data_IF_523792798577
#
_entry.id   IF_523792798577
#
_cell.length_a   1.000
_cell.length_b   1.000
_cell.length_c   1.000
_cell.angle_alpha   90.00
_cell.angle_beta   90.00
_cell.angle_gamma   90.00
#
_symmetry.space_group_name_H-M   'P 1'
#
loop_
_entity.id
_entity.type
_entity.pdbx_description
1 polymer ?
#
# COMPACT_ATOMS: atom_id res chain seq x y z
N UNK A 1 -51.49 -75.08 7.72
CA UNK A 1 -52.68 -73.96 7.71
C UNK A 1 -52.46 -72.75 8.41
N UNK A 2 -52.24 -71.70 8.42
CA UNK A 2 -52.14 -70.65 7.28
C UNK A 2 -51.87 -69.16 7.39
N UNK A 3 -50.75 -68.79 6.50
CA UNK A 3 -49.73 -68.25 6.53
C UNK A 3 -50.51 -66.58 6.75
N UNK A 4 -49.10 -65.38 7.19
CA UNK A 4 -49.67 -64.18 6.81
C UNK A 4 -48.71 -63.30 7.95
N UNK A 5 -47.54 -63.13 7.04
CA UNK A 5 -47.41 -61.32 5.95
C UNK A 5 -47.65 -60.28 7.31
N UNK A 6 -46.29 -59.12 7.00
CA UNK A 6 -45.34 -58.84 5.76
C UNK A 6 -45.14 -57.79 6.38
N UNK A 7 -43.29 -57.67 6.27
CA UNK A 7 -43.14 -55.74 5.62
C UNK A 7 -42.83 -54.76 6.89
N UNK A 8 -42.02 -53.59 6.58
CA UNK A 8 -41.01 -53.22 5.86
C UNK A 8 -39.86 -52.64 6.78
N UNK A 9 -38.73 -52.55 6.36
CA UNK A 9 -37.93 -51.40 6.19
C UNK A 9 -38.53 -50.17 6.94
N UNK A 10 -36.89 -49.09 7.71
CA UNK A 10 -36.62 -48.18 7.34
C UNK A 10 -35.31 -47.90 8.11
N UNK A 11 -34.70 -47.76 6.76
CA UNK A 11 -33.37 -46.76 7.12
C UNK A 11 -32.52 -45.25 7.56
N UNK A 12 -32.09 -45.67 8.99
CA UNK A 12 -31.92 -43.90 9.04
C UNK A 12 -30.51 -43.46 9.09
N UNK A 13 -30.35 -43.07 7.68
CA UNK A 13 -29.32 -41.75 7.18
C UNK A 13 -29.01 -40.79 8.26
N UNK A 14 -27.83 -41.39 8.99
CA UNK A 14 -26.98 -39.87 10.12
C UNK A 14 -25.95 -39.41 9.20
N UNK A 15 -26.19 -38.55 8.54
CA UNK A 15 -25.43 -37.67 7.75
C UNK A 15 -25.15 -36.16 8.84
N UNK A 16 -24.08 -36.06 9.70
CA UNK A 16 -23.40 -35.13 10.49
C UNK A 16 -22.36 -34.32 10.05
N UNK A 17 -22.73 -32.83 9.42
CA UNK A 17 -22.11 -32.54 8.28
C UNK A 17 -21.30 -31.80 9.48
N UNK A 18 -19.75 -31.44 9.23
CA UNK A 18 -18.79 -30.74 9.55
C UNK A 18 -19.27 -28.82 9.30
N UNK A 19 -19.65 -28.84 11.21
CA UNK A 19 -19.18 -27.67 12.11
C UNK A 19 -17.58 -27.11 11.64
N UNK A 20 -17.10 -26.93 10.21
CA UNK A 20 -16.19 -26.33 10.59
C UNK A 20 -16.22 -24.49 10.44
N UNK A 21 -16.10 -24.24 11.92
CA UNK A 21 -16.18 -22.59 12.42
C UNK A 21 -15.17 -22.04 11.31
N UNK A 22 -15.88 -21.04 10.27
CA UNK A 22 -15.97 -19.98 9.91
C UNK A 22 -16.15 -18.86 10.39
N UNK A 23 -15.32 -18.41 11.81
CA UNK A 23 -14.91 -17.42 11.77
C UNK A 23 -14.57 -16.12 11.33
N UNK A 24 -15.80 -15.39 10.50
CA UNK A 24 -15.46 -14.65 9.63
C UNK A 24 -15.61 -13.11 10.31
N UNK A 25 -14.39 -12.88 10.98
CA UNK A 25 -13.77 -11.55 11.40
C UNK A 25 -14.08 -10.33 10.35
N UNK A 26 -15.32 -9.75 10.12
CA UNK A 26 -15.75 -8.61 9.63
C UNK A 26 -14.81 -7.60 10.39
N UNK A 27 -13.40 -7.41 9.68
CA UNK A 27 -12.87 -6.84 10.03
C UNK A 27 -13.07 -4.89 9.97
N UNK A 28 -13.61 -3.80 10.32
CA UNK A 28 -13.70 -2.64 10.09
C UNK A 28 -13.01 -2.39 8.44
N UNK A 29 -13.72 -2.67 7.45
CA UNK A 29 -13.08 -1.74 6.07
C UNK A 29 -13.13 -0.53 6.20
N UNK A 30 -11.69 0.28 6.69
CA UNK A 30 -11.39 1.50 6.83
C UNK A 30 -11.60 2.01 5.11
N UNK A 31 -12.28 2.64 5.20
CA UNK A 31 -12.46 3.45 3.83
C UNK A 31 -11.15 3.83 3.53
N UNK A 32 -10.84 3.41 1.95
CA UNK A 32 -10.25 3.71 1.00
C UNK A 32 -9.66 5.20 1.00
N UNK A 33 -8.67 5.27 1.53
CA UNK A 33 -7.82 6.81 1.34
C UNK A 33 -8.26 6.92 -0.30
N UNK A 34 -9.23 8.31 -0.40
CA UNK A 34 -8.92 9.02 -1.37
C UNK A 34 -7.79 9.08 -2.06
N UNK A 35 -7.69 8.79 -3.69
CA UNK A 35 -7.08 9.38 -4.65
C UNK A 35 -5.67 10.28 -4.99
N UNK A 36 -5.06 9.95 -3.65
CA UNK A 36 -3.49 10.49 -3.99
C UNK A 36 -2.52 9.43 -4.54
N UNK A 37 -2.35 9.63 -5.61
CA UNK A 37 -1.22 9.16 -6.52
C UNK A 37 0.07 8.85 -5.36
N UNK A 38 0.49 7.40 -4.87
CA UNK A 38 1.31 7.46 -4.01
C UNK A 38 2.56 7.39 -4.67
N UNK A 39 3.47 8.08 -4.21
CA UNK A 39 4.65 7.95 -4.64
C UNK A 39 5.50 6.50 -3.75
N UNK A 40 6.38 5.50 -4.39
CA UNK A 40 7.04 4.39 -3.73
C UNK A 40 8.43 5.00 -3.88
N UNK A 41 9.02 4.26 -3.04
CA UNK A 41 10.42 4.01 -2.65
C UNK A 41 11.20 2.91 -2.44
N UNK A 42 12.26 2.46 -2.72
CA UNK A 42 12.62 1.57 -2.65
C UNK A 42 14.48 1.47 -3.36
N UNK A 43 15.27 0.61 -2.34
CA UNK A 43 16.47 0.56 -2.23
C UNK A 43 17.18 -0.84 -3.17
N UNK A 44 16.47 -1.64 -3.82
CA UNK A 44 16.79 -3.34 -3.89
C UNK A 44 15.59 -3.78 -4.94
N UNK A 45 14.63 -2.43 -5.03
CA UNK A 45 13.51 -2.96 -6.15
C UNK A 45 12.74 -4.24 -5.86
N UNK A 46 13.05 -4.27 -5.16
CA UNK A 46 12.04 -5.68 -4.04
C UNK A 46 11.04 -5.23 -2.89
N UNK A 47 11.57 -4.19 -2.44
CA UNK A 47 10.91 -3.98 -1.36
C UNK A 47 10.24 -1.97 -1.35
N UNK A 48 8.99 -1.79 -1.20
CA UNK A 48 8.79 -0.77 -1.69
C UNK A 48 8.24 -0.12 -0.48
N UNK A 49 7.92 1.15 -0.17
CA UNK A 49 7.76 1.95 1.01
C UNK A 49 7.46 3.15 0.61
N UNK A 50 6.53 3.96 0.96
CA UNK A 50 6.51 6.02 0.78
C UNK A 50 7.61 6.50 1.51
N UNK A 51 8.28 5.73 2.82
CA UNK A 51 9.22 6.35 3.39
C UNK A 51 10.04 5.32 3.69
N UNK A 52 10.96 5.52 3.42
CA UNK A 52 12.58 4.48 3.42
C UNK A 52 12.83 4.67 5.17
N UNK A 53 13.09 3.74 5.94
CA UNK A 53 13.34 3.73 7.12
C UNK A 53 15.46 2.90 7.30
N UNK A 54 15.64 2.05 6.03
CA UNK A 54 16.68 2.03 6.08
C UNK A 54 17.33 2.75 5.52
N UNK A 55 19.27 3.35 6.42
CA UNK A 55 20.00 4.37 5.53
C UNK A 55 19.94 3.56 3.95
N UNK A 56 20.51 4.92 3.08
CA UNK A 56 21.22 4.74 1.59
C UNK A 56 22.72 4.26 2.04
N UNK A 57 23.13 5.03 2.93
CA UNK A 57 24.40 4.89 3.26
C UNK A 57 24.81 3.97 4.72
N UNK A 58 26.20 3.80 4.77
CA UNK A 58 26.58 3.23 5.87
C UNK A 58 26.60 3.87 7.14
N UNK A 59 25.79 4.34 8.30
CA UNK A 59 25.53 4.96 9.42
C UNK A 59 26.51 5.08 10.03
N UNK A 60 27.91 4.02 10.07
CA UNK A 60 28.88 3.16 11.06
C UNK A 60 29.85 4.11 9.95
N UNK A 61 29.98 4.61 9.38
CA UNK A 61 31.15 5.08 8.10
C UNK A 61 31.78 6.15 8.34
N UNK A 62 33.08 6.16 8.89
CA UNK A 62 34.20 6.70 9.10
C UNK A 62 34.31 7.62 7.35
N UNK A 63 34.34 9.18 7.73
CA UNK A 63 34.72 9.95 6.48
C UNK A 63 35.92 10.17 6.85
N UNK A 64 36.82 10.49 5.15
CA UNK A 64 37.86 11.48 5.85
C UNK A 64 38.30 12.32 4.18
N UNK A 65 38.92 13.58 4.35
CA UNK A 65 38.47 13.93 3.30
C UNK A 65 38.84 13.67 2.23
N UNK A 66 38.36 14.07 1.32
CA UNK A 66 38.31 13.19 -0.68
C UNK A 66 37.78 11.98 -0.68
N UNK A 67 36.68 11.67 0.61
CA UNK A 67 36.14 10.46 0.51
C UNK A 67 34.96 11.02 -1.10
N UNK A 68 34.73 9.71 -1.83
CA UNK A 68 33.74 10.49 -2.23
C UNK A 68 32.74 9.08 -2.46
N UNK A 69 30.92 9.02 -2.10
CA UNK A 69 30.41 8.00 -1.94
C UNK A 69 29.21 7.56 -3.54
N UNK A 70 28.62 6.86 -3.36
CA UNK A 70 27.49 6.67 -4.28
C UNK A 70 26.63 5.93 -3.72
N UNK A 71 25.23 6.15 -3.54
CA UNK A 71 23.94 5.23 -2.78
C UNK A 71 22.91 5.80 -4.21
N UNK A 72 21.90 4.82 -4.41
CA UNK A 72 20.87 4.75 -5.37
C UNK A 72 19.66 4.53 -4.66
N UNK A 73 18.89 4.98 -5.37
CA UNK A 73 16.77 4.85 -4.73
C UNK A 73 16.40 5.09 -5.72
N UNK A 74 15.46 4.31 -5.90
CA UNK A 74 14.38 3.67 -7.15
C UNK A 74 13.14 4.73 -6.50
N UNK A 75 12.40 5.52 -7.54
CA UNK A 75 11.38 5.86 -7.26
C UNK A 75 10.19 5.23 -8.29
N UNK A 76 8.90 5.10 -8.06
CA UNK A 76 8.08 4.38 -9.14
C UNK A 76 6.56 5.53 -8.32
N UNK A 77 5.94 5.49 -9.13
CA UNK A 77 4.70 6.09 -9.11
C UNK A 77 3.44 5.38 -9.42
N UNK A 78 2.35 4.92 -8.78
CA UNK A 78 1.50 4.31 -8.83
C UNK A 78 0.02 4.82 -9.65
N UNK A 79 0.26 6.01 -10.11
CA UNK A 79 -1.30 6.82 -10.66
C UNK A 79 -1.59 6.33 -12.34
N UNK A 80 -2.32 6.53 -12.35
CA UNK A 80 -3.06 6.62 -13.95
C UNK A 80 -2.07 7.65 -15.27
N UNK A 81 -0.69 8.15 -14.67
CA UNK A 81 -0.72 9.00 -15.62
C UNK A 81 1.33 8.85 -15.38
N UNK A 82 1.74 9.95 -16.23
CA UNK A 82 3.16 10.40 -15.83
C UNK A 82 2.69 11.46 -14.62
N UNK A 83 3.98 11.45 -13.52
CA UNK A 83 4.24 12.06 -12.75
C UNK A 83 5.57 12.91 -12.55
N UNK A 84 5.56 14.08 -12.39
CA UNK A 84 6.37 15.32 -12.25
C UNK A 84 6.96 16.07 -11.02
N UNK A 85 8.29 15.95 -10.68
CA UNK A 85 9.07 16.52 -9.47
C UNK A 85 9.95 16.67 -9.37
N UNK A 86 10.23 16.50 -8.22
CA UNK A 86 12.06 17.18 -7.74
C UNK A 86 12.35 16.19 -6.60
N UNK A 87 13.66 15.58 -6.80
CA UNK A 87 14.44 14.97 -5.74
C UNK A 87 15.20 16.18 -5.21
N UNK A 88 15.60 16.51 -4.16
CA UNK A 88 16.03 17.34 -3.35
C UNK A 88 16.72 16.45 -2.19
N UNK A 89 17.98 17.08 -1.77
CA UNK A 89 18.99 16.60 -0.85
C UNK A 89 19.10 17.47 0.28
N UNK A 90 19.19 17.11 1.24
CA UNK A 90 19.93 18.22 2.67
C UNK A 90 20.43 17.66 3.60
N UNK A 91 21.81 18.61 4.08
CA UNK A 91 22.54 17.73 4.74
C UNK A 91 22.88 18.92 6.08
N UNK A 92 22.63 18.33 7.39
CA UNK A 92 21.86 19.08 8.75
C UNK A 92 22.68 18.30 9.21
N UNK A 93 23.33 19.36 10.48
CA UNK A 93 24.12 19.20 11.30
C UNK A 93 25.44 19.88 11.80
N UNK A 94 26.45 19.54 11.98
CA UNK A 94 27.47 20.75 12.27
C UNK A 94 27.79 21.44 11.08
N UNK A 95 27.61 22.57 11.28
CA UNK A 95 28.00 23.66 9.87
C UNK A 95 29.08 23.46 9.56
N UNK A 96 30.15 23.48 9.90
CA UNK A 96 31.62 23.08 9.31
C UNK A 96 31.59 21.68 8.26
N UNK A 97 31.03 20.95 8.95
CA UNK A 97 31.13 19.57 8.18
C UNK A 97 29.94 19.77 7.00
N UNK A 98 28.65 20.27 7.50
CA UNK A 98 27.76 20.11 6.41
C UNK A 98 27.96 20.98 5.30
N UNK A 99 28.40 22.55 5.50
CA UNK A 99 29.02 22.63 4.15
C UNK A 99 30.77 21.79 3.50
N UNK A 100 31.14 21.53 4.25
CA UNK A 100 32.24 21.08 3.13
C UNK A 100 31.76 19.31 2.64
N UNK A 101 30.41 19.22 2.42
CA UNK A 101 30.19 18.12 1.33
C UNK A 101 29.74 18.63 0.14
N UNK A 102 29.98 18.19 -0.84
CA UNK A 102 29.82 18.15 -1.86
C UNK A 102 28.21 17.28 -2.25
N UNK A 103 27.59 17.46 -2.50
CA UNK A 103 26.32 16.35 -2.77
C UNK A 103 25.36 16.56 -4.39
N UNK A 104 25.35 16.32 -5.23
CA UNK A 104 25.80 15.70 -6.57
C UNK A 104 24.25 14.56 -6.75
N UNK A 105 22.69 14.80 -7.71
CA UNK A 105 22.02 14.02 -7.72
C UNK A 105 22.11 13.85 -9.09
N UNK A 106 21.53 12.23 -9.69
CA UNK A 106 21.22 12.62 -10.42
C UNK A 106 19.93 11.58 -10.98
N UNK A 107 18.76 12.04 -12.07
CA UNK A 107 18.01 11.40 -12.18
C UNK A 107 17.35 10.31 -13.16
N UNK A 108 17.47 9.39 -13.48
CA UNK A 108 17.41 8.47 -14.87
C UNK A 108 18.61 8.58 -15.27
N UNK A 109 18.83 8.92 -16.75
CA UNK A 109 19.72 9.14 -17.61
C UNK A 109 20.32 10.51 -18.08
N UNK A 110 19.78 11.43 -17.07
CA UNK A 110 20.10 12.98 -16.70
C UNK A 110 21.49 13.83 -16.45
N UNK A 111 21.64 14.66 -16.49
CA UNK A 111 23.07 14.73 -16.34
C UNK A 111 23.26 14.98 -14.61
N UNK A 112 24.34 14.77 -13.69
CA UNK A 112 24.12 15.06 -12.64
C UNK A 112 24.12 16.89 -12.47
N UNK A 113 23.52 16.87 -11.31
CA UNK A 113 23.46 18.18 -10.99
C UNK A 113 23.91 18.42 -9.61
N UNK A 114 24.68 19.57 -9.33
CA UNK A 114 25.76 19.67 -8.21
C UNK A 114 24.80 20.66 -6.81
N UNK A 115 23.56 21.20 -7.17
CA UNK A 115 23.04 21.53 -5.92
C UNK A 115 22.21 20.71 -5.34
N UNK A 116 22.20 19.55 -5.30
CA UNK A 116 21.91 18.30 -4.55
C UNK A 116 20.08 18.68 -5.02
N UNK A 117 19.85 18.98 -5.93
CA UNK A 117 18.43 18.82 -6.48
C UNK A 117 18.42 18.43 -7.78
N UNK A 118 17.08 17.26 -8.14
CA UNK A 118 16.79 16.78 -9.77
C UNK A 118 15.56 16.84 -10.16
N UNK A 119 15.41 17.99 -11.63
CA UNK A 119 13.83 17.27 -11.72
C UNK A 119 13.59 15.63 -12.44
N UNK A 120 12.43 15.27 -11.75
CA UNK A 120 12.31 13.79 -11.95
C UNK A 120 11.07 13.63 -13.10
N UNK A 121 10.59 12.53 -13.99
CA UNK A 121 9.83 12.87 -14.81
C UNK A 121 9.65 10.94 -14.28
N UNK A 122 8.15 10.68 -13.93
CA UNK A 122 8.15 8.92 -13.40
C UNK A 122 6.96 8.66 -14.49
N UNK A 123 7.23 7.83 -15.73
CA UNK A 123 5.92 6.72 -15.87
C UNK A 123 5.12 6.02 -15.22
N UNK A 124 3.79 5.89 -15.79
CA UNK A 124 2.97 4.88 -15.20
C UNK A 124 4.02 3.41 -15.06
N UNK A 125 3.47 3.05 -13.43
CA UNK A 125 4.78 1.53 -13.60
C UNK A 125 5.69 1.49 -14.15
N UNK A 126 6.70 2.90 -14.21
CA UNK A 126 7.93 3.12 -14.57
C UNK A 126 8.80 3.08 -13.48
N UNK A 127 9.89 2.47 -13.00
CA UNK A 127 11.26 2.47 -12.55
C UNK A 127 11.80 3.69 -12.73
N UNK A 128 12.31 4.77 -12.08
CA UNK A 128 13.15 5.66 -12.52
C UNK A 128 14.25 5.74 -11.16
N UNK A 129 15.89 5.44 -11.64
CA UNK A 129 16.64 5.32 -10.74
C UNK A 129 16.96 6.97 -10.08
N UNK A 130 17.01 6.62 -9.13
CA UNK A 130 17.79 7.98 -8.56
C UNK A 130 19.03 7.88 -7.83
N UNK A 131 20.33 8.32 -8.60
CA UNK A 131 21.83 8.37 -7.77
C UNK A 131 21.76 9.65 -7.28
N UNK A 132 22.78 9.10 -6.44
CA UNK A 132 23.19 10.40 -5.51
C UNK A 132 24.91 10.35 -5.32
N UNK A 133 25.67 11.36 -5.60
CA UNK A 133 27.02 11.05 -5.46
C UNK A 133 27.39 12.09 -3.83
N UNK A 134 28.09 11.22 -2.77
CA UNK A 134 28.17 12.60 -1.68
C UNK A 134 29.87 12.61 -1.64
N UNK A 135 30.79 13.60 -1.75
CA UNK A 135 32.11 13.84 -1.76
C UNK A 135 32.43 14.94 -0.27
N UNK A 136 33.04 14.75 0.52
CA UNK A 136 33.95 15.17 1.28
C UNK A 136 34.89 15.96 1.01
N UNK A 137 34.83 17.21 0.97
CA UNK A 137 35.71 18.39 0.41
C UNK A 137 37.03 18.10 0.38
N UNK A 138 38.51 17.61 -0.30
CA UNK A 138 39.91 16.98 0.40
C UNK A 138 40.88 17.93 1.46
N UNK A 139 39.55 19.73 1.31
CA UNK A 139 40.50 20.65 2.71
C UNK A 139 39.18 20.92 3.38
N UNK A 140 38.66 19.68 3.59
CA UNK A 140 37.91 19.28 5.09
C UNK A 140 39.09 19.50 6.22
N UNK A 141 38.91 20.59 7.11
CA UNK A 141 39.75 20.85 8.06
C UNK A 141 39.70 20.06 9.86
N UNK A 142 40.27 20.44 10.26
CA UNK A 142 40.07 19.82 11.88
C UNK A 142 38.90 20.57 13.00
N UNK A 143 37.86 21.27 12.31
CA UNK A 143 36.98 21.73 12.48
C UNK A 143 35.88 20.88 12.23
N UNK A 144 35.63 19.78 11.29
CA UNK A 144 35.45 18.57 10.86
C UNK A 144 35.16 17.47 11.54
N UNK A 145 36.50 17.14 12.73
CA UNK A 145 36.76 16.10 12.80
C UNK A 145 35.96 15.23 14.38
N UNK A 146 35.85 14.38 13.89
CA UNK A 146 34.63 13.85 15.11
C UNK A 146 33.36 14.02 15.12
N UNK A 147 33.07 15.12 14.20
CA UNK A 147 31.57 15.60 13.78
C UNK A 147 30.56 14.73 13.01
N UNK A 148 29.57 14.47 12.93
CA UNK A 148 28.39 14.28 12.88
C UNK A 148 27.43 15.08 11.60
N UNK A 149 26.74 14.86 10.68
CA UNK A 149 25.27 14.96 10.10
C UNK A 149 24.58 14.16 9.41
N UNK A 150 23.81 14.40 9.21
CA UNK A 150 22.70 13.21 8.57
C UNK A 150 22.36 14.08 7.27
N UNK A 151 22.00 13.25 6.32
CA UNK A 151 22.03 13.22 5.07
C UNK A 151 20.17 13.38 4.99
N UNK A 152 19.30 13.68 4.19
CA UNK A 152 18.17 13.68 4.25
C UNK A 152 17.83 13.81 2.35
N UNK A 153 17.01 12.75 2.18
CA UNK A 153 16.29 12.77 0.38
C UNK A 153 15.41 12.64 0.41
N UNK A 154 14.55 13.97 0.16
CA UNK A 154 13.27 13.88 -0.12
C UNK A 154 12.84 13.84 -1.54
N UNK A 155 11.48 13.21 -1.56
CA UNK A 155 10.99 13.18 -2.94
C UNK A 155 9.20 13.63 -3.44
N UNK A 156 9.13 14.38 -4.06
CA UNK A 156 7.80 15.34 -3.63
C UNK A 156 7.75 15.01 -5.98
N UNK A 157 7.16 14.03 -5.82
CA UNK A 157 6.27 14.02 -7.35
C UNK A 157 4.77 14.71 -7.13
N UNK A 158 4.51 14.96 -7.88
CA UNK A 158 2.83 15.67 -8.36
C UNK A 158 2.84 14.91 -9.67
N UNK A 159 0.98 14.50 -9.72
CA UNK A 159 0.60 13.35 -11.27
C UNK A 159 -0.19 14.59 -11.62
N UNK A 160 0.09 14.73 -12.68
CA UNK A 160 -0.87 15.28 -13.86
C UNK A 160 -2.13 14.45 -14.01
N UNK A 161 -3.06 14.60 -12.82
CA UNK A 161 -4.21 14.03 -12.62
C UNK A 161 -5.00 14.36 -14.50
N UNK A 162 -5.05 13.93 -15.13
CA UNK A 162 -5.82 14.54 -16.58
C UNK A 162 -7.48 14.24 -15.57
N UNK A 163 -7.71 15.48 -15.41
CA UNK A 163 -9.26 15.50 -14.79
C UNK A 163 -9.81 14.63 -15.76
N UNK A 164 -10.67 13.83 -15.68
CA UNK A 164 -11.42 12.55 -16.44
C UNK A 164 -12.21 14.25 -17.02
N UNK A 165 -12.76 14.45 -18.26
CA UNK A 165 -13.87 15.15 -18.77
C UNK A 165 -14.48 14.67 -18.57
N UNK A 166 -15.11 14.85 -17.07
CA UNK A 166 -17.20 14.60 -17.51
C UNK A 166 -17.40 15.06 -17.75
N UNK A 167 -17.55 13.33 -19.31
CA UNK A 167 -18.71 13.49 -20.12
C UNK A 167 -19.75 14.10 -19.72
N UNK A 168 -20.89 15.01 -20.42
CA UNK A 168 -22.01 15.88 -19.70
C UNK A 168 -22.76 14.48 -20.25
N UNK A 169 -23.09 13.95 -18.63
CA UNK A 169 -23.74 12.66 -18.38
C UNK A 169 -25.20 13.09 -18.04
N UNK A 170 -25.97 12.29 -18.86
CA UNK A 170 -27.56 12.25 -19.02
C UNK A 170 -27.71 11.92 -17.35
N UNK A 171 -28.80 13.07 -17.14
CA UNK A 171 -29.26 13.53 -16.18
C UNK A 171 -29.31 12.30 -15.06
N UNK A 172 -29.12 11.36 -15.08
CA UNK A 172 -29.35 9.92 -13.97
C UNK A 172 -28.48 9.53 -13.69
N UNK A 173 -26.78 10.18 -14.19
CA UNK A 173 -25.34 9.75 -13.76
C UNK A 173 -24.92 10.32 -12.90
N UNK A 174 -25.36 10.91 -12.12
CA UNK A 174 -25.06 12.11 -11.40
C UNK A 174 -25.18 11.65 -9.24
N UNK A 175 -25.32 10.17 -9.27
CA UNK A 175 -25.50 9.96 -8.16
C UNK A 175 -24.18 9.22 -8.07
N UNK A 176 -22.83 9.38 -6.99
CA UNK A 176 -21.95 9.05 -6.30
C UNK A 176 -21.93 7.14 -6.63
N UNK A 177 -21.11 6.55 -7.05
CA UNK A 177 -21.52 5.08 -7.21
C UNK A 177 -20.75 4.70 -5.73
N UNK A 178 -21.83 4.94 -4.51
CA UNK A 178 -21.57 4.50 -3.06
C UNK A 178 -21.87 3.04 -3.02
N UNK A 179 -21.42 2.47 -4.00
CA UNK A 179 -21.70 0.92 -4.35
C UNK A 179 -20.89 0.52 -3.44
N UNK A 180 -20.91 0.14 -1.88
CA UNK A 180 -20.40 -0.66 -1.42
C UNK A 180 -20.83 -2.22 -1.96
N UNK A 181 -20.63 -2.96 -2.08
CA UNK A 181 -20.71 -4.22 -3.10
C UNK A 181 -21.42 -4.62 -2.22
N UNK A 182 -22.98 -4.25 -2.02
CA UNK A 182 -23.95 -5.28 -1.10
C UNK A 182 -24.11 -6.67 -1.36
N UNK A 183 -23.54 -6.58 -2.27
CA UNK A 183 -24.61 -8.03 -3.23
C UNK A 183 -24.11 -9.50 -1.68
N UNK A 184 -23.03 -9.59 -1.41
CA UNK A 184 -22.79 -10.70 -0.24
C UNK A 184 -23.61 -9.90 1.27
N UNK A 185 -23.73 -8.89 1.34
CA UNK A 185 -24.11 -8.83 2.67
C UNK A 185 -25.64 -8.75 2.67
N UNK A 186 -26.33 -7.76 1.36
CA UNK A 186 -27.76 -8.53 1.44
C UNK A 186 -28.21 -10.36 0.66
N UNK A 187 -27.01 -10.69 0.33
CA UNK A 187 -27.04 -12.51 0.61
C UNK A 187 -27.33 -13.15 2.20
N UNK A 188 -26.55 -12.43 2.95
CA UNK A 188 -26.20 -12.79 4.05
C UNK A 188 -27.84 -12.37 5.02
N UNK A 189 -28.49 -10.98 4.62
CA UNK A 189 -29.45 -10.47 5.18
C UNK A 189 -30.68 -11.62 4.75
N UNK A 190 -30.98 -11.75 3.83
CA UNK A 190 -31.49 -12.92 3.24
C UNK A 190 -31.85 -14.08 3.79
N UNK A 191 -30.80 -15.15 3.86
CA UNK A 191 -30.53 -15.88 4.65
C UNK A 191 -30.97 -16.19 6.01
N UNK A 192 -30.28 -15.08 6.97
CA UNK A 192 -30.58 -14.68 8.04
C UNK A 192 -32.13 -14.40 8.54
N UNK A 193 -33.01 -13.70 7.22
CA UNK A 193 -34.30 -13.24 7.31
C UNK A 193 -35.10 -15.34 6.99
N UNK A 194 -34.45 -16.22 5.96
CA UNK A 194 -35.21 -17.33 5.93
C UNK A 194 -35.10 -18.15 7.15
N UNK A 195 -34.27 -17.91 7.65
CA UNK A 195 -33.87 -19.19 8.93
C UNK A 195 -34.75 -18.86 9.96
N UNK A 196 -35.04 -17.33 10.62
CA UNK A 196 -35.82 -17.26 11.23
C UNK A 196 -37.54 -17.78 10.99
N UNK A 197 -37.66 -17.48 9.87
CA UNK A 197 -39.10 -17.94 9.60
C UNK A 197 -39.06 -19.26 9.91
N UNK A 198 -37.94 -20.14 8.89
CA UNK A 198 -38.07 -21.62 9.30
C UNK A 198 -37.91 -22.27 10.90
N UNK A 199 -37.47 -21.25 11.57
CA UNK A 199 -37.45 -21.71 13.57
C UNK A 199 -38.97 -21.27 13.75
N UNK A 200 -39.49 -20.29 13.39
CA UNK A 200 -40.61 -19.48 13.61
C UNK A 200 -41.67 -20.41 13.06
N UNK A 201 -41.62 -21.14 12.32
CA UNK A 201 -42.44 -22.19 12.10
C UNK A 201 -43.05 -23.89 12.64
N UNK A 202 -40.96 -24.31 12.73
CA UNK A 202 -41.01 -25.30 13.34
C UNK A 202 -41.57 -25.18 14.53
N UNK A 203 -41.13 -24.03 15.50
CA UNK A 203 -41.75 -24.20 17.15
C UNK A 203 -42.99 -24.27 17.43
N UNK A 204 -44.25 -23.96 16.07
CA UNK A 204 -45.91 -23.93 16.33
C UNK A 204 -45.87 -25.77 16.47
N UNK A 205 -45.28 -26.53 15.50
CA UNK A 205 -45.82 -27.93 15.85
C UNK A 205 -45.60 -28.67 16.47
N UNK A 206 -45.04 -28.47 17.71
CA UNK A 206 -44.76 -28.80 19.17
C UNK A 206 -45.85 -28.77 20.21
N UNK A 207 -46.86 -28.53 19.76
CA UNK A 207 -48.35 -27.78 21.02
C UNK A 207 -49.26 -28.46 20.50
N UNK A 208 -49.55 -29.88 19.98
CA UNK A 208 -50.51 -30.47 18.86
C UNK A 208 -50.51 -31.65 19.61
N UNK A 209 -49.66 -32.38 20.51
CA UNK A 209 -50.76 -33.74 21.06
C UNK A 209 -50.44 -34.14 22.38
N UNK A 210 -51.39 -32.88 22.91
CA UNK A 210 -52.28 -33.62 24.19
C UNK A 210 -53.60 -33.36 24.10
N UNK A 211 -54.23 -33.92 23.80
CA UNK A 211 -56.02 -33.99 23.80
C UNK A 211 -56.74 -35.12 23.62
#
# INVERSE_FOLDING_TARGET
>A
MTRGRTTTLVAGAGLAAALLGAGAAAGPSVGAPDDTAEVWLSVDGESWAQELRTPLLDPDRLWVPGDVRRASLLVRHDGAGPARGTVTTSVRGHPALAEAFDVRVRAGQNTWNADGSAPVVVGQDDELPVELEIALEPGAGNDTQGESVRLDVDVVLAGDSVAHESRPGTPLDLLPRTGADAGPVLALALVAVAAGIAARAAGRHRGSDDG
#
